data_IF_213564490847
#
_entry.id   IF_213564490847
#
_cell.length_a   1.000
_cell.length_b   1.000
_cell.length_c   1.000
_cell.angle_alpha   90.00
_cell.angle_beta   90.00
_cell.angle_gamma   90.00
#
_symmetry.space_group_name_H-M   'P 1'
#
loop_
_entity.id
_entity.type
_entity.pdbx_description
1 polymer ?
#
# COMPACT_ATOMS: atom_id res chain seq x y z
N UNK A 1 21.42 -2.46 10.61
CA UNK A 1 20.21 -3.27 10.98
C UNK A 1 19.11 -3.15 10.70
N UNK A 2 18.46 -4.50 10.05
CA UNK A 2 17.27 -4.47 9.85
C UNK A 2 16.38 -5.31 10.54
N UNK A 3 15.21 -4.75 11.32
CA UNK A 3 14.43 -5.11 12.11
C UNK A 3 13.47 -5.71 11.46
N UNK A 4 12.81 -7.26 12.42
CA UNK A 4 11.93 -8.03 11.66
C UNK A 4 10.44 -7.17 12.22
N UNK A 5 9.53 -7.23 11.25
CA UNK A 5 7.83 -6.83 12.66
C UNK A 5 6.89 -8.21 11.62
N UNK A 6 5.97 -8.34 12.33
CA UNK A 6 4.99 -8.90 11.75
C UNK A 6 4.20 -8.66 11.18
N UNK A 7 4.37 -8.76 9.43
CA UNK A 7 3.21 -7.71 8.19
C UNK A 7 2.06 -8.13 8.16
N UNK A 8 1.04 -7.69 8.60
CA UNK A 8 -0.28 -7.91 8.34
C UNK A 8 -0.35 -8.57 6.95
N UNK A 9 -0.26 -7.87 6.06
CA UNK A 9 -0.14 -8.06 5.13
C UNK A 9 0.44 -9.38 4.22
N UNK A 10 1.23 -9.90 4.51
CA UNK A 10 1.87 -11.23 4.18
C UNK A 10 1.49 -12.38 5.65
N UNK A 11 1.44 -12.09 6.76
CA UNK A 11 0.91 -11.95 8.10
C UNK A 11 2.39 -13.83 8.62
N UNK A 12 3.66 -12.58 8.14
CA UNK A 12 4.58 -13.54 8.91
C UNK A 12 5.85 -12.41 8.70
N UNK A 13 6.76 -13.17 9.68
CA UNK A 13 7.67 -11.91 10.13
C UNK A 13 8.60 -11.30 8.69
N UNK A 14 8.75 -10.51 8.42
CA UNK A 14 9.55 -9.86 7.33
C UNK A 14 10.26 -8.28 7.88
N UNK A 15 11.41 -7.87 7.41
CA UNK A 15 12.40 -6.61 7.46
C UNK A 15 11.11 -5.37 7.58
N UNK A 16 11.36 -4.57 8.54
CA UNK A 16 10.42 -3.84 8.83
C UNK A 16 11.15 -2.33 8.22
N UNK A 17 9.99 -1.11 7.66
CA UNK A 17 10.54 -0.01 7.19
C UNK A 17 11.39 0.41 8.26
N UNK A 18 12.54 1.15 7.74
CA UNK A 18 13.33 1.77 8.27
C UNK A 18 13.45 3.00 8.85
N UNK A 19 11.93 3.58 8.34
CA UNK A 19 11.52 4.82 9.06
C UNK A 19 9.85 4.97 8.26
N UNK A 20 9.04 5.84 8.96
CA UNK A 20 7.75 6.04 8.64
C UNK A 20 7.31 5.95 7.16
N UNK A 21 6.68 5.60 6.33
CA UNK A 21 6.52 5.69 4.88
C UNK A 21 6.42 7.29 4.58
N UNK A 22 5.24 7.94 5.72
CA UNK A 22 4.44 9.23 5.46
C UNK A 22 4.33 9.41 7.35
N UNK A 23 4.13 10.82 7.07
CA UNK A 23 4.15 11.56 8.23
C UNK A 23 3.26 11.52 9.20
N UNK A 24 3.17 11.70 10.36
CA UNK A 24 2.01 11.39 11.30
C UNK A 24 1.49 10.51 11.82
N UNK A 25 0.86 10.08 12.51
CA UNK A 25 0.38 8.65 13.21
C UNK A 25 0.14 7.85 12.23
N UNK A 26 -0.41 7.99 11.38
CA UNK A 26 -0.88 6.79 9.93
C UNK A 26 0.49 6.24 9.60
N UNK A 27 1.82 7.08 9.82
CA UNK A 27 3.23 6.49 9.23
C UNK A 27 3.58 5.89 10.05
N UNK A 28 3.28 5.84 11.49
CA UNK A 28 3.77 5.26 12.86
C UNK A 28 3.07 4.05 12.47
N UNK A 29 1.81 3.84 12.08
CA UNK A 29 1.12 2.83 12.43
C UNK A 29 1.27 1.61 11.29
N UNK A 30 1.89 2.35 10.03
CA UNK A 30 2.25 1.54 8.63
C UNK A 30 3.74 1.03 9.01
N UNK A 31 4.12 1.71 9.52
CA UNK A 31 5.51 1.23 10.25
C UNK A 31 5.68 -0.37 10.88
N UNK A 32 5.16 -0.20 12.22
CA UNK A 32 4.51 -1.19 13.09
C UNK A 32 3.53 -2.29 12.50
N UNK A 33 2.85 -1.68 11.27
CA UNK A 33 2.30 -3.13 11.07
C UNK A 33 2.43 -3.87 9.52
N UNK A 34 3.44 -3.47 8.62
CA UNK A 34 3.36 -4.22 7.71
C UNK A 34 5.14 -3.92 7.59
N UNK A 35 5.66 -4.63 6.34
CA UNK A 35 7.27 -4.79 6.12
C UNK A 35 7.55 -3.65 5.09
N UNK A 36 8.62 -3.61 4.81
CA UNK A 36 9.23 -3.10 4.12
C UNK A 36 8.76 -3.49 2.19
N UNK A 37 8.44 -4.91 2.29
CA UNK A 37 8.22 -5.33 0.90
C UNK A 37 6.92 -5.02 0.63
N UNK A 38 5.90 -4.97 1.68
CA UNK A 38 4.28 -4.93 1.22
C UNK A 38 4.39 -3.45 1.27
N UNK A 39 5.18 -2.49 1.47
CA UNK A 39 4.97 -0.73 1.05
C UNK A 39 5.43 -0.99 -0.24
N UNK A 40 6.81 -1.55 -0.19
CA UNK A 40 7.25 -1.29 -2.27
C UNK A 40 6.17 -2.50 -3.02
N UNK A 41 5.19 -2.98 -2.81
CA UNK A 41 4.21 -3.59 -3.33
C UNK A 41 3.10 -2.44 -3.69
N UNK A 42 3.20 -2.05 -2.45
CA UNK A 42 1.76 -0.99 -1.97
C UNK A 42 2.18 0.05 -3.38
N UNK A 43 3.67 0.60 -3.06
CA UNK A 43 3.99 1.83 -4.03
C UNK A 43 3.75 1.51 -5.64
N UNK A 44 4.13 0.71 -5.90
CA UNK A 44 3.75 -0.01 -7.50
C UNK A 44 2.57 0.15 -7.65
N UNK A 45 1.48 -0.46 -7.22
CA UNK A 45 0.06 -0.83 -6.99
C UNK A 45 -0.55 0.43 -7.28
N UNK A 46 -0.06 1.65 -6.08
CA UNK A 46 -0.43 2.67 -6.52
C UNK A 46 -0.11 3.71 -7.36
N UNK A 47 0.85 3.31 -8.14
CA UNK A 47 1.33 4.24 -9.48
C UNK A 47 0.58 4.15 -10.43
N UNK A 48 0.29 2.45 -10.33
CA UNK A 48 -0.60 2.13 -11.55
C UNK A 48 -1.55 2.64 -11.90
N UNK A 49 -2.25 2.53 -10.19
CA UNK A 49 -3.76 2.97 -10.30
C UNK A 49 -3.46 5.08 -10.81
N UNK A 50 -2.99 5.28 -10.20
CA UNK A 50 -2.45 6.69 -10.41
C UNK A 50 -2.97 7.09 -12.13
N UNK A 51 -2.00 6.18 -12.75
CA UNK A 51 -1.81 6.07 -14.17
C UNK A 51 -3.10 5.62 -14.82
N UNK A 52 -3.41 4.76 -14.53
CA UNK A 52 -4.94 4.06 -15.20
C UNK A 52 -6.18 4.90 -15.32
N UNK A 53 -5.74 5.63 -13.92
CA UNK A 53 -7.36 6.13 -13.63
C UNK A 53 -6.89 7.71 -14.02
N UNK A 54 -6.01 7.93 -13.96
CA UNK A 54 -5.60 9.55 -14.44
C UNK A 54 -6.20 10.47 -13.46
N UNK A 55 -5.16 10.03 -12.21
CA UNK A 55 -5.89 10.49 -11.05
C UNK A 55 -5.24 11.83 -10.82
N UNK A 56 -5.51 12.88 -10.12
CA UNK A 56 -4.94 14.29 -9.87
C UNK A 56 -4.74 14.05 -8.01
N UNK A 57 -3.75 14.32 -8.27
CA UNK A 57 -3.45 14.09 -7.01
C UNK A 57 -3.09 15.23 -5.88
N UNK A 58 -3.47 16.57 -6.65
CA UNK A 58 -3.70 17.86 -6.11
C UNK A 58 -4.93 17.79 -5.31
N UNK A 59 -5.98 16.84 -5.90
CA UNK A 59 -7.46 17.08 -5.31
C UNK A 59 -7.45 16.25 -4.16
N UNK A 60 -7.91 16.49 -3.03
CA UNK A 60 -7.81 15.95 -1.72
C UNK A 60 -9.17 14.31 -1.64
N UNK A 61 -9.70 14.48 -2.71
CA UNK A 61 -10.70 13.51 -2.44
C UNK A 61 -9.97 12.05 -3.28
N UNK A 62 -9.25 12.73 -4.07
CA UNK A 62 -8.25 11.30 -4.73
C UNK A 62 -7.84 10.78 -3.67
N UNK A 63 -6.55 11.77 -3.34
CA UNK A 63 -5.94 11.64 -2.27
C UNK A 63 -6.73 10.43 -1.51
N UNK A 64 -7.61 11.13 -0.51
CA UNK A 64 -8.41 10.22 0.08
C UNK A 64 -9.12 9.12 -0.30
N UNK A 65 -9.28 8.73 -1.49
CA UNK A 65 -9.81 7.65 -2.20
C UNK A 65 -8.57 6.18 -1.99
N UNK A 66 -7.17 6.75 -2.33
CA UNK A 66 -6.21 6.23 -2.55
C UNK A 66 -5.67 5.71 -1.02
N UNK A 67 -5.85 6.36 0.52
CA UNK A 67 -5.41 6.16 1.37
C UNK A 67 -6.61 5.31 1.97
N UNK A 68 -7.84 4.97 1.42
CA UNK A 68 -8.82 3.89 1.71
C UNK A 68 -8.45 2.83 0.93
N UNK A 69 -7.74 2.38 0.18
CA UNK A 69 -7.34 1.27 -1.33
C UNK A 69 -6.07 1.12 -0.35
N UNK A 70 -5.39 1.91 0.09
CA UNK A 70 -4.30 1.85 0.77
C UNK A 70 -4.49 0.55 1.87
N UNK A 71 -5.62 0.90 2.83
CA UNK A 71 -5.74 0.60 4.02
C UNK A 71 -6.29 -1.11 3.68
N UNK A 72 -7.03 -1.39 2.73
CA UNK A 72 -7.55 -2.25 1.73
C UNK A 72 -6.69 -3.29 1.54
N UNK A 73 -5.97 -2.69 0.84
CA UNK A 73 -4.44 -3.65 0.19
C UNK A 73 -3.80 -3.87 1.29
N UNK A 74 -3.11 -3.40 2.58
CA UNK A 74 -2.70 -4.23 3.73
C UNK A 74 -3.71 -4.84 4.47
N UNK A 75 -4.96 -4.82 4.59
CA UNK A 75 -5.61 -5.50 5.35
C UNK A 75 -6.09 -6.90 4.25
N UNK A 76 -5.93 -7.17 3.18
CA UNK A 76 -6.16 -8.17 2.60
C UNK A 76 -7.44 -7.95 2.24
N UNK A 77 -8.03 -7.01 2.14
CA UNK A 77 -9.34 -6.89 1.22
C UNK A 77 -9.33 -6.62 -0.04
N UNK A 78 -10.73 -6.78 -0.30
CA UNK A 78 -11.14 -6.04 -1.72
C UNK A 78 -10.59 -4.76 -1.71
N UNK A 79 -9.95 -4.48 -3.16
CA UNK A 79 -8.96 -3.17 -3.34
C UNK A 79 -9.33 -2.95 -4.56
N UNK A 80 -9.41 -1.29 -5.28
CA UNK A 80 -9.37 -1.05 -6.32
C UNK A 80 -8.28 -1.85 -7.34
N UNK A 81 -8.31 -2.56 -8.31
CA UNK A 81 -7.42 -2.68 -9.51
C UNK A 81 -7.21 -2.21 -10.47
N UNK A 82 -6.16 -1.63 -11.26
CA UNK A 82 -6.21 -0.82 -12.20
C UNK A 82 -6.62 -2.19 -13.25
N UNK A 83 -7.44 -1.01 -14.30
CA UNK A 83 -8.00 -1.86 -15.14
C UNK A 83 -7.24 -2.50 -16.85
N UNK A 84 -5.73 -2.31 -16.50
CA UNK A 84 -4.84 -2.81 -17.48
C UNK A 84 -4.32 -4.07 -16.69
N UNK A 85 -4.52 -4.14 -15.47
CA UNK A 85 -3.98 -4.75 -14.40
C UNK A 85 -4.59 -5.90 -14.35
N UNK A 86 -5.09 -6.82 -15.40
CA UNK A 86 -5.48 -7.93 -15.78
C UNK A 86 -4.42 -8.99 -14.94
N UNK A 87 -5.58 -9.19 -14.10
CA UNK A 87 -4.76 -9.93 -13.11
C UNK A 87 -4.50 -11.44 -14.27
N UNK A 88 -3.29 -12.07 -14.19
CA UNK A 88 -3.49 -13.01 -14.29
C UNK A 88 -4.06 -14.23 -13.97
N UNK A 89 -4.28 -14.07 -12.59
CA UNK A 89 -4.95 -14.78 -11.99
C UNK A 89 -6.85 -14.87 -12.10
N UNK A 90 -6.78 -14.07 -12.86
CA UNK A 90 -8.71 -13.75 -13.07
C UNK A 90 -8.73 -14.84 -14.16
N UNK A 91 -8.34 -15.02 -14.64
CA UNK A 91 -8.54 -16.08 -15.33
C UNK A 91 -8.84 -16.53 -15.35
#
# INVERSE_FOLDING_TARGET
>A
MSKTIFCKKYQKDLPALERPPMPGPLGLKLQETISQEAWEAWKSHQTTLINEKHLDMSNADNRQWLLEQMELFFDNKDYAKAAGFKALDEE
#
